data_IF_942290463608
#
_entry.id   IF_942290463608
#
_cell.length_a   1.000
_cell.length_b   1.000
_cell.length_c   1.000
_cell.angle_alpha   90.00
_cell.angle_beta   90.00
_cell.angle_gamma   90.00
#
_symmetry.space_group_name_H-M   'P 1'
#
loop_
_entity.id
_entity.type
_entity.pdbx_description
1 polymer ?
#
# COMPACT_ATOMS: atom_id res chain seq x y z
N UNK A 1 2.48 12.04 12.02
CA UNK A 1 3.65 11.91 10.78
C UNK A 1 3.76 10.58 10.58
N UNK A 2 3.99 10.03 9.31
CA UNK A 2 4.14 9.29 8.94
C UNK A 2 5.62 8.90 8.90
N UNK A 3 5.46 7.03 9.88
CA UNK A 3 6.60 6.61 9.90
C UNK A 3 6.59 4.94 9.49
N UNK A 4 8.28 5.08 8.80
CA UNK A 4 8.13 4.01 7.83
C UNK A 4 9.62 3.51 8.53
N UNK A 5 9.50 1.72 8.22
CA UNK A 5 10.94 0.99 8.66
C UNK A 5 11.56 0.97 7.20
N UNK A 6 12.78 1.70 7.34
CA UNK A 6 14.05 1.74 6.41
C UNK A 6 14.39 0.13 6.14
N UNK A 7 14.56 -0.32 5.40
CA UNK A 7 15.06 -1.56 5.33
C UNK A 7 16.39 -1.68 5.27
N UNK A 8 17.02 -0.63 4.69
CA UNK A 8 18.40 -0.40 4.97
C UNK A 8 19.18 -0.60 6.29
N UNK A 9 18.33 0.35 7.14
CA UNK A 9 19.03 0.44 8.42
C UNK A 9 18.36 -0.50 10.09
N UNK A 10 16.79 -0.97 9.22
CA UNK A 10 15.84 -1.39 10.17
C UNK A 10 15.22 -0.34 11.27
N UNK A 11 15.95 0.69 11.32
CA UNK A 11 15.01 1.72 12.42
C UNK A 11 13.60 2.51 11.27
N UNK A 12 12.83 3.18 12.18
CA UNK A 12 11.65 4.06 11.67
C UNK A 12 12.10 5.33 11.13
N UNK A 13 11.83 5.75 9.97
CA UNK A 13 12.33 6.61 9.23
C UNK A 13 11.36 8.19 8.95
N UNK A 14 10.71 9.01 8.81
CA UNK A 14 9.94 9.97 8.25
C UNK A 14 9.56 9.64 6.94
N UNK A 15 8.66 9.34 6.14
CA UNK A 15 8.33 8.90 4.99
C UNK A 15 8.47 10.30 4.29
N UNK A 16 7.81 11.34 4.56
CA UNK A 16 7.96 12.85 3.97
C UNK A 16 8.70 13.74 4.97
N UNK A 17 10.06 13.76 5.29
CA UNK A 17 10.41 14.96 6.00
C UNK A 17 10.10 16.37 5.82
N UNK A 18 10.27 16.79 5.01
CA UNK A 18 9.38 17.89 4.16
C UNK A 18 7.70 17.94 3.90
N UNK A 19 7.16 18.13 4.92
CA UNK A 19 5.98 17.82 4.75
C UNK A 19 5.08 18.57 3.19
N UNK A 20 5.40 19.79 2.92
CA UNK A 20 5.04 20.70 1.94
C UNK A 20 6.14 20.29 0.42
N UNK A 21 7.01 19.30 0.38
CA UNK A 21 7.91 18.65 -0.93
C UNK A 21 6.56 17.95 -0.83
N UNK A 22 6.88 17.90 -2.70
CA UNK A 22 6.02 16.71 -3.08
C UNK A 22 6.48 15.64 -3.06
N UNK A 23 6.05 13.99 -2.58
CA UNK A 23 6.94 13.27 -1.98
C UNK A 23 6.82 11.79 -3.11
N UNK A 24 7.51 11.92 -3.59
CA UNK A 24 7.92 10.70 -4.80
C UNK A 24 7.76 9.26 -4.39
N UNK A 25 6.82 8.48 -4.49
CA UNK A 25 6.72 6.96 -4.43
C UNK A 25 7.10 6.01 -5.03
N UNK A 26 7.83 5.30 -5.32
CA UNK A 26 8.36 4.48 -6.33
C UNK A 26 8.25 3.29 -5.87
N UNK A 27 7.22 2.47 -6.64
CA UNK A 27 7.24 0.96 -6.51
C UNK A 27 8.27 0.22 -7.88
N UNK A 28 9.21 -0.99 -6.72
CA UNK A 28 10.22 -1.46 -7.59
C UNK A 28 10.09 -2.59 -8.17
N UNK A 29 8.98 -3.51 -9.31
CA UNK A 29 8.99 -4.79 -9.40
C UNK A 29 9.66 -5.13 -10.41
N UNK A 30 9.92 -6.40 -10.13
CA UNK A 30 10.61 -7.69 -11.70
C UNK A 30 9.75 -8.42 -12.05
N UNK A 31 8.86 -8.46 -12.00
CA UNK A 31 7.94 -9.29 -12.27
C UNK A 31 6.30 -9.15 -12.50
N UNK A 32 5.44 -10.05 -12.45
CA UNK A 32 3.79 -9.99 -12.73
C UNK A 32 3.31 -10.63 -11.72
N UNK A 33 3.87 -10.85 -10.60
CA UNK A 33 2.95 -12.13 -9.11
C UNK A 33 2.67 -11.45 -8.19
N UNK A 34 2.37 -12.40 -7.31
CA UNK A 34 1.76 -11.95 -5.92
C UNK A 34 2.12 -10.74 -5.38
N UNK A 35 3.81 -11.23 -5.16
CA UNK A 35 4.80 -10.82 -4.81
C UNK A 35 4.75 -8.89 -5.39
N UNK A 36 4.89 -8.78 -6.29
CA UNK A 36 5.13 -7.61 -7.94
C UNK A 36 3.18 -6.41 -6.61
N UNK A 37 2.24 -7.66 -6.98
CA UNK A 37 1.03 -6.73 -6.62
C UNK A 37 0.53 -6.39 -5.04
N UNK A 38 1.63 -6.71 -4.24
CA UNK A 38 2.28 -6.45 -2.49
C UNK A 38 2.30 -5.29 -2.77
N UNK A 39 3.79 -5.23 -3.16
CA UNK A 39 4.85 -4.00 -3.78
C UNK A 39 4.20 -2.97 -4.09
N UNK A 40 3.36 -3.06 -5.05
CA UNK A 40 1.73 -2.33 -5.74
C UNK A 40 1.16 -1.60 -4.45
N UNK A 41 0.25 -2.41 -3.71
CA UNK A 41 -0.81 -2.37 -2.89
C UNK A 41 0.35 -1.24 -1.83
N UNK A 42 1.51 -1.81 -0.97
CA UNK A 42 2.11 -1.11 -0.23
C UNK A 42 2.10 0.47 -0.64
N UNK A 43 2.45 0.04 -1.67
CA UNK A 43 2.72 1.89 -2.76
C UNK A 43 1.79 2.78 -2.19
N UNK A 44 0.86 2.12 -2.82
CA UNK A 44 -0.82 2.92 -2.56
C UNK A 44 -1.12 3.05 -1.26
N UNK A 45 -1.45 2.28 -0.43
CA UNK A 45 -0.97 2.66 0.85
C UNK A 45 -0.43 3.80 1.63
N UNK A 46 1.05 4.22 0.93
CA UNK A 46 1.97 4.62 1.49
C UNK A 46 1.05 5.98 0.93
N UNK A 47 0.47 6.33 -0.08
CA UNK A 47 0.42 7.08 -1.21
C UNK A 47 -1.14 7.52 -0.46
N UNK A 48 -1.65 6.84 0.07
CA UNK A 48 -3.61 6.98 0.70
C UNK A 48 -2.72 7.51 2.17
N UNK A 49 -1.79 7.03 2.96
CA UNK A 49 -1.35 7.77 4.20
C UNK A 49 -0.65 9.34 4.50
N UNK A 50 0.07 9.71 3.12
CA UNK A 50 0.71 10.51 2.87
C UNK A 50 -0.68 12.01 2.12
N UNK A 51 -1.22 11.43 1.32
CA UNK A 51 -2.70 12.29 1.18
C UNK A 51 -3.26 12.41 2.18
N UNK A 52 -3.86 11.83 3.53
CA UNK A 52 -4.11 11.78 4.66
C UNK A 52 -3.67 12.79 5.17
N UNK A 53 -1.94 12.84 5.66
CA UNK A 53 -1.63 14.10 6.63
C UNK A 53 -1.18 15.11 5.75
N UNK A 54 -1.96 15.39 4.26
CA UNK A 54 -1.79 16.59 3.51
C UNK A 54 -0.80 16.66 2.92
N UNK A 55 0.33 15.61 2.91
CA UNK A 55 1.73 15.74 2.01
C UNK A 55 1.27 15.43 0.42
N UNK A 56 1.52 15.98 -0.64
CA UNK A 56 0.98 15.91 -1.75
C UNK A 56 2.13 14.81 -1.99
N UNK A 57 2.00 13.71 -2.73
CA UNK A 57 2.34 12.45 -3.24
C UNK A 57 2.11 11.84 -5.02
N UNK A 58 2.80 11.81 -5.67
CA UNK A 58 2.53 10.97 -6.68
C UNK A 58 3.48 9.50 -6.69
N UNK A 59 2.86 8.32 -7.78
CA UNK A 59 3.47 7.01 -7.41
C UNK A 59 3.83 6.82 -8.85
N UNK A 60 5.16 6.14 -8.72
CA UNK A 60 5.93 5.96 -10.36
C UNK A 60 6.26 4.23 -10.09
N UNK A 61 5.85 3.42 -11.39
CA UNK A 61 5.91 1.99 -11.33
C UNK A 61 7.32 2.10 -11.91
N UNK A 62 8.65 0.99 -11.60
CA UNK A 62 9.79 0.66 -12.63
C UNK A 62 9.99 -0.95 -12.25
N UNK A 63 11.35 -0.98 -13.06
CA UNK A 63 11.34 -2.11 -13.25
C UNK A 63 11.15 -3.57 -13.78
N UNK A 64 9.65 -3.26 -13.83
CA UNK A 64 8.76 -4.44 -14.82
C UNK A 64 8.87 -3.86 -16.06
N UNK A 65 9.25 -5.61 -16.80
CA UNK A 65 9.00 -5.84 -18.59
C UNK A 65 7.44 -5.50 -18.69
N UNK A 66 6.21 -5.82 -17.91
CA UNK A 66 5.19 -6.23 -18.62
C UNK A 66 4.15 -5.00 -17.59
N UNK A 67 4.16 -3.99 -17.93
CA UNK A 67 3.96 -2.53 -16.93
C UNK A 67 2.05 -2.56 -17.19
N UNK A 68 1.74 -2.94 -18.20
CA UNK A 68 0.29 -2.54 -18.63
C UNK A 68 -0.64 -3.81 -18.34
N UNK A 69 0.13 -4.87 -18.18
CA UNK A 69 -0.76 -6.38 -17.79
C UNK A 69 -0.91 -6.31 -16.19
N UNK A 70 0.36 -6.07 -15.53
CA UNK A 70 0.67 -5.21 -13.83
C UNK A 70 -0.46 -4.63 -13.68
N UNK A 71 -0.85 -3.42 -14.38
CA UNK A 71 -1.39 -2.35 -14.13
C UNK A 71 -3.01 -2.90 -13.88
N UNK A 72 -3.26 -3.68 -14.90
CA UNK A 72 -4.52 -4.19 -15.23
C UNK A 72 -4.58 -4.87 -13.49
N UNK A 73 -3.87 -5.82 -13.21
CA UNK A 73 -4.03 -6.83 -12.11
C UNK A 73 -4.18 -5.72 -10.99
N UNK A 74 -3.09 -4.55 -10.73
CA UNK A 74 -3.71 -3.94 -9.77
C UNK A 74 -4.80 -2.80 -9.96
N UNK A 75 -5.11 -2.77 -10.78
CA UNK A 75 -6.66 -1.76 -11.02
C UNK A 75 -7.70 -3.44 -10.63
N UNK A 76 -7.51 -4.40 -10.59
CA UNK A 76 -8.75 -5.06 -10.37
C UNK A 76 -8.36 -5.47 -8.55
N UNK A 77 -7.26 -5.08 -8.22
CA UNK A 77 -7.57 -4.90 -6.89
C UNK A 77 -7.78 -3.13 -5.92
N UNK A 78 -8.38 -2.53 -6.55
CA UNK A 78 -8.20 -1.00 -6.62
C UNK A 78 -7.21 -0.19 -6.18
N UNK A 79 -6.08 -0.38 -6.36
CA UNK A 79 -4.80 0.01 -5.98
C UNK A 79 -4.95 1.01 -7.39
N UNK A 80 -4.71 2.48 -7.38
CA UNK A 80 -4.42 3.26 -7.97
C UNK A 80 -3.65 3.31 -9.19
N UNK A 81 -3.86 4.19 -10.31
CA UNK A 81 -2.64 3.93 -11.52
C UNK A 81 -1.51 4.55 -10.63
N UNK A 82 -0.74 3.86 -11.18
CA UNK A 82 1.22 4.61 -11.57
C UNK A 82 1.67 5.19 -12.56
N UNK A 83 2.77 6.05 -12.41
CA UNK A 83 3.20 6.56 -13.50
C UNK A 83 4.04 5.83 -14.20
N UNK A 84 4.52 6.06 -15.59
CA UNK A 84 5.40 5.38 -15.97
C UNK A 84 6.45 5.53 -15.59
N UNK A 85 7.62 5.01 -15.22
CA UNK A 85 9.26 5.69 -14.54
C UNK A 85 10.00 5.61 -15.50
N UNK A 86 10.14 5.41 -16.77
CA UNK A 86 11.09 5.90 -18.22
C UNK A 86 10.13 7.39 -18.77
N UNK A 87 8.70 7.38 -18.41
CA UNK A 87 8.44 8.34 -18.79
C UNK A 87 8.50 9.30 -17.86
N UNK A 88 8.10 9.07 -16.59
CA UNK A 88 8.24 10.28 -15.34
C UNK A 88 10.04 10.53 -15.08
N UNK A 89 10.80 11.37 -16.32
CA UNK A 89 11.90 11.99 -16.30
C UNK A 89 12.20 12.90 -15.02
N UNK A 90 13.38 12.83 -14.74
CA UNK A 90 13.59 13.74 -13.74
C UNK A 90 12.74 15.26 -12.84
N UNK A 91 11.85 14.67 -12.60
CA UNK A 91 10.69 15.54 -12.36
C UNK A 91 11.68 17.09 -11.49
N UNK A 92 10.99 18.57 -12.19
CA UNK A 92 11.66 19.68 -11.15
C UNK A 92 12.41 19.37 -9.65
N UNK A 93 13.40 19.26 -9.62
CA UNK A 93 13.97 19.30 -8.43
C UNK A 93 14.22 18.23 -7.72
N UNK A 94 15.04 17.83 -6.51
CA UNK A 94 15.24 17.08 -5.09
C UNK A 94 14.22 16.92 -4.13
N UNK A 95 13.06 16.48 -4.95
CA UNK A 95 12.08 15.71 -3.97
C UNK A 95 12.79 14.62 -3.28
N UNK A 96 11.60 14.14 -2.00
CA UNK A 96 12.17 13.46 -1.08
C UNK A 96 11.68 12.10 -1.71
N UNK A 97 11.98 11.28 -1.29
CA UNK A 97 11.92 9.57 -2.23
C UNK A 97 11.36 8.79 -1.43
N UNK A 98 10.56 7.89 -1.46
CA UNK A 98 10.28 6.33 -1.07
C UNK A 98 10.34 5.14 -2.13
N UNK A 99 10.98 4.68 -1.61
CA UNK A 99 11.06 3.43 -3.06
C UNK A 99 10.86 2.00 -1.85
N UNK A 100 9.54 1.32 -2.71
CA UNK A 100 8.80 0.03 -2.23
C UNK A 100 9.25 -1.26 -2.97
N UNK A 101 9.96 -1.98 -2.47
CA UNK A 101 10.58 -3.25 -2.87
C UNK A 101 9.90 -4.41 -2.13
N UNK A 102 10.34 -5.67 -3.31
CA UNK A 102 9.76 -6.77 -2.51
C UNK A 102 11.31 -6.97 -1.40
N UNK A 103 11.05 -7.97 -0.60
CA UNK A 103 12.51 -8.07 0.55
C UNK A 103 13.54 -9.10 -0.41
N UNK A 104 13.44 -9.57 -0.80
CA UNK A 104 14.27 -10.23 -1.86
C UNK A 104 14.98 -9.59 -2.87
N UNK A 105 14.38 -8.26 -2.99
CA UNK A 105 15.32 -7.12 -4.14
C UNK A 105 15.71 -6.29 -3.05
N UNK A 106 15.55 -6.00 -2.03
CA UNK A 106 16.48 -4.99 -0.97
C UNK A 106 17.50 -6.19 -0.18
N UNK A 107 17.69 -7.25 -0.05
CA UNK A 107 18.38 -7.95 0.12
C UNK A 107 19.83 -8.00 -0.94
N UNK A 108 19.24 -8.05 -1.92
CA UNK A 108 20.25 -8.25 -2.93
C UNK A 108 21.12 -6.67 -3.03
N UNK A 109 20.37 -5.68 -2.60
CA UNK A 109 21.02 -4.14 -2.79
C UNK A 109 21.81 -3.76 -1.99
N UNK A 110 21.93 -4.57 -1.17
CA UNK A 110 23.00 -4.38 0.40
C UNK A 110 24.37 -5.39 0.37
N UNK A 111 24.26 -6.60 -0.81
CA UNK A 111 25.62 -6.95 -0.78
C UNK A 111 26.18 -6.23 -1.84
N UNK A 112 28.12 -5.32 -1.76
CA UNK A 112 29.06 -5.29 -2.12
C UNK A 112 28.70 -5.90 -3.64
N UNK A 113 28.74 -5.07 -4.82
CA UNK A 113 29.15 -5.81 -5.98
C UNK A 113 31.06 -6.54 -5.44
N UNK A 114 31.39 -7.43 -5.59
CA UNK A 114 32.27 -7.93 -5.58
C UNK A 114 33.53 -7.61 -6.84
N UNK A 115 34.37 -6.94 -6.72
CA UNK A 115 35.08 -6.53 -7.95
C UNK A 115 35.77 -7.19 -8.94
N UNK A 116 34.79 -8.06 -9.83
CA UNK A 116 35.27 -8.87 -11.18
C UNK A 116 36.25 -7.73 -11.85
N UNK A 117 37.46 -7.33 -11.99
CA UNK A 117 38.59 -6.80 -12.61
C UNK A 117 38.65 -7.11 -13.88
N UNK A 118 38.48 -6.13 -14.93
CA UNK A 118 38.13 -6.17 -16.62
C UNK A 118 39.14 -4.53 -16.38
N UNK A 119 40.21 -4.49 -16.51
CA UNK A 119 40.68 -3.56 -17.59
C UNK A 119 39.83 -3.31 -18.99
N UNK A 120 39.29 -2.08 -19.48
CA UNK A 120 38.76 -1.94 -20.86
C UNK A 120 38.52 -0.28 -20.62
N UNK A 121 39.65 0.42 -20.55
CA UNK A 121 39.87 2.41 -21.27
C UNK A 121 38.15 2.28 -22.23
N UNK A 122 37.32 3.42 -22.07
CA UNK A 122 36.32 4.07 -22.82
C UNK A 122 35.65 4.74 -21.90
N UNK A 123 36.42 6.42 -22.56
CA UNK A 123 35.62 7.60 -22.00
C UNK A 123 34.38 7.68 -22.64
N UNK A 124 33.59 8.20 -21.96
CA UNK A 124 32.08 8.90 -22.50
C UNK A 124 31.10 8.75 -21.52
N UNK A 125 31.22 9.99 -20.23
CA UNK A 125 29.53 10.29 -19.94
C UNK A 125 28.13 10.16 -19.80
N UNK A 126 28.21 9.47 -18.46
CA UNK A 126 26.75 9.84 -18.28
C UNK A 126 26.82 9.68 -16.76
N UNK A 127 27.75 10.22 -15.64
CA UNK A 127 27.39 10.68 -14.40
C UNK A 127 26.32 11.52 -14.19
N UNK A 128 25.10 11.24 -13.80
CA UNK A 128 23.69 11.89 -13.25
C UNK A 128 22.73 11.19 -13.01
N UNK A 129 22.62 9.71 -12.73
CA UNK A 129 21.56 9.26 -12.97
C UNK A 129 21.11 7.99 -11.47
N UNK A 130 22.06 8.69 -10.34
CA UNK A 130 22.57 7.56 -9.39
C UNK A 130 21.90 8.11 -7.92
N UNK A 131 22.25 9.34 -8.02
CA UNK A 131 22.73 10.30 -6.37
C UNK A 131 21.00 10.14 -5.49
N UNK A 132 20.25 10.66 -6.09
CA UNK A 132 18.98 10.53 -6.04
C UNK A 132 18.27 9.29 -5.09
N UNK A 133 18.66 8.60 -5.38
CA UNK A 133 18.46 6.94 -5.16
C UNK A 133 18.95 6.14 -4.18
N UNK A 134 20.34 7.30 -4.11
CA UNK A 134 21.24 6.85 -2.29
C UNK A 134 20.25 7.17 -0.84
N UNK A 135 19.19 8.08 -1.43
CA UNK A 135 19.03 9.05 0.02
C UNK A 135 17.34 8.78 -0.22
N UNK A 136 16.40 8.10 -1.05
CA UNK A 136 15.17 7.50 -0.73
C UNK A 136 15.13 6.40 0.50
N UNK A 137 14.48 6.54 1.21
CA UNK A 137 13.99 5.56 2.62
C UNK A 137 13.54 4.05 1.78
N UNK A 138 13.93 3.22 2.24
CA UNK A 138 13.41 1.79 1.06
C UNK A 138 12.62 1.23 2.43
N UNK A 139 11.62 0.96 1.70
CA UNK A 139 10.56 -0.20 2.27
C UNK A 139 10.48 -1.60 1.84
N UNK A 140 10.64 -2.41 2.51
CA UNK A 140 10.80 -3.78 2.12
C UNK A 140 9.19 -4.28 2.62
N UNK A 141 9.15 -5.45 1.38
CA UNK A 141 7.33 -6.02 1.38
C UNK A 141 7.65 -7.42 1.28
N UNK A 142 7.35 -8.44 2.35
CA UNK A 142 7.49 -9.50 2.29
C UNK A 142 6.68 -10.29 1.25
N UNK A 143 7.07 -11.62 1.16
CA UNK A 143 6.67 -12.50 0.40
C UNK A 143 5.03 -12.44 0.12
N UNK A 144 4.20 -13.31 -0.93
CA UNK A 144 3.64 -13.78 -0.69
C UNK A 144 3.10 -15.87 -1.07
N UNK A 145 2.73 -16.30 -1.21
CA UNK A 145 2.60 -17.76 -1.30
C UNK A 145 1.16 -18.23 -1.60
N UNK A 146 0.81 -18.88 -2.26
CA UNK A 146 1.81 -18.58 -3.68
C UNK A 146 1.94 -17.76 -4.04
N UNK A 147 3.19 -17.77 -5.39
CA UNK A 147 3.43 -16.51 -5.80
C UNK A 147 2.19 -16.33 -7.09
N UNK A 148 1.94 -16.98 -7.32
CA UNK A 148 1.13 -17.36 -8.71
C UNK A 148 -0.42 -16.37 -8.19
N UNK A 149 -1.10 -16.00 -8.91
CA UNK A 149 -2.16 -15.17 -8.59
C UNK A 149 -2.52 -15.36 -9.73
N UNK A 150 -4.23 -15.37 -10.58
CA UNK A 150 -4.49 -15.80 -11.46
C UNK A 150 -5.85 -14.46 -11.14
N UNK A 151 -5.53 -13.40 -11.34
CA UNK A 151 -7.27 -12.39 -11.05
C UNK A 151 -8.11 -12.30 -12.66
N UNK A 152 -7.33 -13.00 -13.64
CA UNK A 152 -8.75 -13.21 -14.61
C UNK A 152 -9.76 -14.07 -14.37
N UNK A 153 -9.30 -14.93 -13.31
CA UNK A 153 -9.87 -16.55 -12.65
C UNK A 153 -11.43 -15.47 -12.43
N UNK A 154 -12.76 -16.14 -12.96
CA UNK A 154 -13.85 -15.99 -12.45
C UNK A 154 -14.22 -16.03 -10.83
N UNK A 155 -12.95 -17.91 -10.58
CA UNK A 155 -13.03 -17.94 -8.93
C UNK A 155 -12.31 -16.95 -8.12
N UNK A 156 -11.54 -15.88 -8.10
CA UNK A 156 -10.91 -15.17 -7.64
C UNK A 156 -11.33 -13.51 -7.35
N UNK A 157 -12.05 -13.11 -6.05
CA UNK A 157 -12.67 -11.89 -5.48
C UNK A 157 -11.42 -11.04 -5.61
N UNK A 158 -10.92 -9.97 -6.05
CA UNK A 158 -9.69 -9.50 -5.74
C UNK A 158 -10.22 -8.53 -4.91
N UNK A 159 -11.22 -8.22 -4.41
CA UNK A 159 -11.82 -6.94 -3.26
C UNK A 159 -11.46 -8.15 -2.14
N UNK A 160 -11.34 -9.85 -2.20
CA UNK A 160 -11.30 -10.91 -1.00
C UNK A 160 -9.73 -10.69 -1.20
N UNK A 161 -8.64 -10.87 -2.31
CA UNK A 161 -7.17 -10.84 -2.30
C UNK A 161 -6.78 -9.35 -1.62
N UNK A 162 -7.37 -8.46 -1.98
CA UNK A 162 -6.76 -7.10 -0.95
C UNK A 162 -7.35 -7.29 0.21
N UNK A 163 -7.98 -7.60 1.06
CA UNK A 163 -8.47 -7.42 2.45
C UNK A 163 -7.74 -8.95 2.82
N UNK A 164 -7.40 -10.16 2.36
CA UNK A 164 -6.21 -10.82 2.58
C UNK A 164 -4.73 -10.50 2.69
N UNK A 165 -4.12 -9.82 1.92
CA UNK A 165 -3.21 -8.79 1.76
C UNK A 165 -2.85 -7.90 2.87
N UNK A 166 -3.70 -6.70 3.30
CA UNK A 166 -4.41 -6.12 4.39
C UNK A 166 -4.26 -6.31 6.17
N UNK A 167 -4.74 -8.17 5.93
CA UNK A 167 -4.86 -8.76 6.95
C UNK A 167 -3.59 -8.90 7.91
N UNK A 168 -2.54 -8.58 6.68
CA UNK A 168 -1.30 -9.17 7.56
C UNK A 168 0.27 -8.02 6.84
N UNK A 169 0.65 -7.15 8.08
CA UNK A 169 1.83 -6.12 8.15
C UNK A 169 2.51 -6.58 6.84
N UNK A 170 3.03 -5.26 6.09
CA UNK A 170 4.03 -5.60 4.98
C UNK A 170 5.23 -6.67 5.19
N UNK A 171 5.76 -6.48 6.70
CA UNK A 171 7.11 -7.24 6.66
C UNK A 171 6.63 -8.66 7.06
N UNK A 172 5.49 -9.16 7.30
CA UNK A 172 4.80 -10.85 7.48
C UNK A 172 4.82 -10.81 6.16
N UNK A 173 5.13 -12.70 5.78
CA UNK A 173 4.76 -13.50 5.25
C UNK A 173 3.23 -13.49 5.06
N UNK A 174 2.29 -13.63 3.68
CA UNK A 174 1.19 -13.84 3.39
C UNK A 174 1.13 -15.05 2.75
N UNK A 175 0.33 -16.15 2.98
CA UNK A 175 -0.53 -17.32 2.41
C UNK A 175 -1.81 -17.33 2.05
N UNK A 176 -2.25 -17.08 0.50
CA UNK A 176 -3.16 -17.06 0.05
C UNK A 176 -3.91 -18.24 -0.34
N UNK A 177 -3.96 -19.34 0.63
CA UNK A 177 -4.92 -20.08 0.51
C UNK A 177 -6.69 -19.85 0.17
N UNK A 178 -7.10 -21.01 -0.43
CA UNK A 178 -8.26 -20.63 -0.41
C UNK A 178 -9.22 -20.99 0.78
N UNK A 179 -8.96 -21.24 1.85
CA UNK A 179 -9.61 -20.95 2.68
C UNK A 179 -9.31 -19.64 3.05
N UNK A 180 -8.28 -18.94 3.56
CA UNK A 180 -7.84 -17.64 3.36
C UNK A 180 -8.69 -16.68 2.73
N UNK A 181 -8.39 -16.67 1.49
CA UNK A 181 -9.62 -16.18 0.25
C UNK A 181 -11.20 -15.80 1.17
N UNK A 182 -11.81 -16.95 1.46
CA UNK A 182 -12.63 -17.24 1.68
C UNK A 182 -13.41 -16.60 2.71
N UNK A 183 -12.71 -16.79 3.69
CA UNK A 183 -12.97 -15.83 4.88
C UNK A 183 -12.36 -14.41 4.71
N UNK A 184 -12.00 -13.79 3.95
CA UNK A 184 -11.74 -12.51 3.43
C UNK A 184 -13.15 -12.30 2.73
N UNK A 185 -13.44 -12.84 1.61
CA UNK A 185 -14.37 -12.85 1.16
C UNK A 185 -15.91 -12.39 2.24
N UNK A 186 -16.17 -13.68 3.11
CA UNK A 186 -17.12 -13.55 4.20
C UNK A 186 -16.71 -12.02 5.00
N UNK A 187 -16.19 -11.63 5.54
CA UNK A 187 -15.42 -10.69 6.23
C UNK A 187 -16.04 -9.46 5.82
N UNK A 188 -15.36 -9.05 4.40
CA UNK A 188 -15.43 -7.94 3.15
C UNK A 188 -17.35 -8.29 3.44
N UNK A 189 -17.60 -8.85 2.83
CA UNK A 189 -19.27 -9.27 2.52
C UNK A 189 -20.25 -8.70 4.09
N UNK A 190 -19.75 -9.10 5.19
CA UNK A 190 -20.42 -8.61 6.59
C UNK A 190 -20.56 -7.48 6.75
N UNK A 191 -18.78 -6.96 6.67
CA UNK A 191 -18.60 -5.49 6.97
C UNK A 191 -19.35 -4.64 5.78
N UNK A 192 -19.17 -4.88 4.41
CA UNK A 192 -19.84 -3.94 3.84
C UNK A 192 -21.79 -4.04 3.87
N UNK A 193 -22.37 -4.51 4.11
CA UNK A 193 -23.84 -4.83 4.63
C UNK A 193 -23.58 -4.08 5.96
N UNK A 194 -22.98 -4.32 6.92
CA UNK A 194 -23.03 -3.39 8.22
C UNK A 194 -22.88 -1.59 8.05
N UNK A 195 -21.98 -1.64 7.07
CA UNK A 195 -21.57 0.03 6.79
C UNK A 195 -23.33 0.33 5.89
N UNK A 196 -23.55 -0.48 5.20
CA UNK A 196 -25.02 -0.42 4.25
C UNK A 196 -26.01 -0.20 5.14
N UNK A 197 -26.02 -0.67 6.10
CA UNK A 197 -27.17 -0.63 7.16
C UNK A 197 -26.68 0.58 7.74
N UNK A 198 -25.76 1.48 8.26
CA UNK A 198 -25.22 2.26 9.82
C UNK A 198 -25.60 2.99 8.65
N UNK A 199 -25.39 3.40 7.26
CA UNK A 199 -26.14 4.59 6.36
C UNK A 199 -27.08 5.08 6.24
N UNK A 200 -28.18 4.30 7.13
CA UNK A 200 -29.61 4.79 7.51
C UNK A 200 -29.73 5.18 8.13
N UNK A 201 -29.01 5.74 9.16
CA UNK A 201 -29.27 6.40 10.34
C UNK A 201 -28.29 8.02 10.13
N UNK A 202 -28.83 8.78 11.39
CA UNK A 202 -28.21 10.06 10.93
C UNK A 202 -26.41 10.03 11.13
N UNK A 203 -26.10 10.65 10.53
CA UNK A 203 -24.57 10.62 10.31
C UNK A 203 -24.15 11.80 11.48
N UNK A 204 -23.10 11.14 12.47
CA UNK A 204 -22.68 11.43 13.56
C UNK A 204 -20.78 11.94 13.50
N UNK A 205 -20.64 12.80 13.86
CA UNK A 205 -19.33 12.69 13.93
C UNK A 205 -18.32 11.46 14.58
N UNK A 206 -17.21 11.30 13.96
CA UNK A 206 -15.95 10.13 14.03
C UNK A 206 -15.52 10.95 15.70
N UNK A 207 -15.75 10.18 16.78
CA UNK A 207 -14.98 10.16 17.76
C UNK A 207 -13.87 10.85 17.65
N UNK A 208 -13.03 11.82 18.56
CA UNK A 208 -11.70 12.46 18.20
C UNK A 208 -10.86 10.78 18.84
N UNK A 209 -11.10 9.95 19.83
CA UNK A 209 -10.14 8.85 20.15
C UNK A 209 -9.79 8.11 19.19
N UNK A 210 -11.23 7.71 18.29
CA UNK A 210 -11.03 6.87 17.26
C UNK A 210 -10.36 7.08 15.95
N UNK A 211 -10.48 8.76 15.91
CA UNK A 211 -9.62 9.44 14.63
C UNK A 211 -8.55 9.09 14.75
N UNK A 212 -7.91 9.28 16.05
CA UNK A 212 -6.66 9.79 16.73
C UNK A 212 -5.89 8.02 16.33
N UNK A 213 -6.68 6.72 16.88
CA UNK A 213 -5.83 6.09 17.09
C UNK A 213 -5.68 5.40 15.33
N UNK A 214 -6.97 5.59 14.87
CA UNK A 214 -7.08 5.22 13.31
C UNK A 214 -5.40 6.18 12.68
N UNK A 215 -5.69 7.16 12.94
CA UNK A 215 -4.23 7.90 12.34
C UNK A 215 -2.65 7.26 12.76
N UNK A 216 -2.79 6.86 14.21
CA UNK A 216 -1.79 6.42 14.81
C UNK A 216 -1.44 5.15 14.26
N UNK A 217 -1.95 4.18 13.88
CA UNK A 217 -2.23 2.64 12.97
C UNK A 217 -1.67 3.32 11.69
N UNK A 218 -1.65 4.10 10.89
CA UNK A 218 -1.69 4.08 9.57
C UNK A 218 0.16 5.24 9.26
N UNK A 219 -0.07 6.05 10.38
CA UNK A 219 1.43 6.58 10.65
C UNK A 219 2.75 5.63 11.17
N UNK A 220 2.18 4.48 12.05
CA UNK A 220 3.60 4.13 12.44
C UNK A 220 3.39 2.55 11.49
N UNK A 221 4.00 2.66 10.55
CA UNK A 221 4.58 1.65 9.46
C UNK A 221 3.31 1.01 8.68
N UNK A 222 2.39 1.88 8.20
CA UNK A 222 1.43 1.60 7.73
C UNK A 222 0.46 0.45 8.14
N UNK A 223 0.16 0.03 9.58
CA UNK A 223 -0.08 -0.87 9.75
C UNK A 223 -1.44 -1.52 9.54
N UNK A 224 -1.69 -1.56 8.43
CA UNK A 224 -3.13 -2.06 7.86
C UNK A 224 -4.12 -2.83 8.55
N UNK A 225 -3.51 -3.94 9.34
CA UNK A 225 -3.81 -5.22 10.31
C UNK A 225 -4.90 -3.95 11.59
N UNK A 226 -3.93 -3.40 12.09
CA UNK A 226 -4.31 -2.34 13.23
C UNK A 226 -5.46 -1.61 12.86
N UNK A 227 -5.46 -0.63 11.56
CA UNK A 227 -6.92 -0.25 11.38
C UNK A 227 -8.01 -1.37 11.25
N UNK A 228 -7.75 -2.56 10.86
CA UNK A 228 -8.97 -3.73 10.51
C UNK A 228 -9.30 -3.96 11.56
N UNK A 229 -8.36 -3.92 12.90
CA UNK A 229 -8.62 -4.18 14.42
C UNK A 229 -9.78 -3.45 14.96
N UNK A 230 -8.96 -1.83 14.83
CA UNK A 230 -10.15 -0.63 15.25
C UNK A 230 -11.61 -1.33 14.35
N UNK A 231 -11.62 -1.43 13.21
CA UNK A 231 -13.00 -1.39 12.83
C UNK A 231 -13.87 -2.59 13.44
N UNK A 232 -13.07 -3.87 13.46
CA UNK A 232 -13.61 -4.72 14.18
C UNK A 232 -14.03 -4.48 15.26
N UNK A 233 -13.68 -3.65 15.77
CA UNK A 233 -13.65 -3.11 17.45
C UNK A 233 -14.94 -2.12 17.34
N UNK A 234 -15.03 -1.35 16.29
CA UNK A 234 -16.52 -0.39 16.00
C UNK A 234 -17.32 -1.00 15.61
N UNK A 235 -17.35 -2.13 15.35
CA UNK A 235 -18.72 -3.16 14.43
C UNK A 235 -19.07 -3.48 16.26
N UNK A 236 -18.48 -3.83 16.68
CA UNK A 236 -19.26 -4.49 18.60
C UNK A 236 -19.02 -3.39 19.54
N UNK A 237 -18.69 -2.10 19.22
CA UNK A 237 -19.23 -0.96 20.32
C UNK A 237 -20.43 -0.75 20.78
N UNK A 238 -21.15 -1.18 21.97
CA UNK A 238 -22.47 -0.71 22.05
C UNK A 238 -22.66 0.55 22.25
N UNK A 239 -21.66 1.56 22.26
CA UNK A 239 -21.81 2.74 22.87
C UNK A 239 -21.65 3.94 21.88
N UNK A 240 -21.36 3.72 20.55
CA UNK A 240 -20.96 3.70 18.83
C UNK A 240 -22.33 3.92 18.68
N UNK A 241 -22.95 5.28 18.17
CA UNK A 241 -24.06 5.18 17.49
C UNK A 241 -24.20 4.58 15.75
N UNK A 242 -25.01 4.42 14.96
CA UNK A 242 -24.72 3.66 14.03
C UNK A 242 -24.16 4.95 12.84
N UNK A 243 -25.01 5.76 12.94
CA UNK A 243 -24.03 7.27 11.96
C UNK A 243 -22.61 7.59 12.56
N UNK A 244 -22.32 7.31 13.28
CA UNK A 244 -20.84 7.34 13.81
C UNK A 244 -19.98 5.94 13.68
N UNK A 245 -20.90 4.66 13.30
CA UNK A 245 -19.91 3.87 12.71
C UNK A 245 -19.46 3.56 11.73
N UNK A 246 -20.82 4.30 10.43
CA UNK A 246 -20.70 4.54 9.45
C UNK A 246 -18.86 5.73 9.19
N UNK A 247 -19.56 6.42 9.43
CA UNK A 247 -18.21 7.57 9.12
C UNK A 247 -16.80 7.06 9.34
N UNK A 248 -16.73 6.72 10.69
CA UNK A 248 -15.53 5.97 11.15
C UNK A 248 -15.30 4.75 10.26
N UNK A 249 -15.70 3.98 9.83
CA UNK A 249 -15.56 2.97 8.23
C UNK A 249 -15.15 3.59 7.16
N UNK A 250 -15.91 4.77 6.59
CA UNK A 250 -16.11 5.24 5.32
C UNK A 250 -14.57 6.47 5.68
N UNK A 251 -14.26 6.76 6.62
CA UNK A 251 -13.05 7.69 6.85
C UNK A 251 -11.72 6.26 7.10
N UNK A 252 -11.66 5.13 7.75
CA UNK A 252 -10.94 4.08 7.56
C UNK A 252 -10.47 3.73 6.08
N UNK A 253 -11.89 3.54 5.72
CA UNK A 253 -11.64 3.20 4.04
C UNK A 253 -10.61 4.04 2.61
N UNK A 254 -10.87 5.37 3.37
CA UNK A 254 -9.92 6.59 2.66
C UNK A 254 -8.68 6.28 3.06
N UNK A 255 -8.00 4.67 3.63
CA UNK A 255 -6.45 4.34 3.58
C UNK A 255 -6.79 2.96 3.32
N UNK A 256 -7.90 1.48 3.40
CA UNK A 256 -7.58 0.41 3.33
C UNK A 256 -8.01 0.32 1.50
N UNK A 257 -8.72 1.64 0.75
CA UNK A 257 -9.18 1.71 -0.14
C UNK A 257 -9.95 -0.13 -0.42
N UNK A 258 -11.05 -0.52 0.55
CA UNK A 258 -11.72 -1.91 0.34
C UNK A 258 -13.15 -1.64 -0.25
N UNK A 259 -13.70 -0.18 -0.40
CA UNK A 259 -14.81 -0.28 -1.04
C UNK A 259 -15.71 -0.52 -0.16
N UNK A 260 -15.97 -0.34 1.15
CA UNK A 260 -16.47 -0.69 2.23
C UNK A 260 -18.09 0.27 2.08
N UNK A 261 -18.42 1.06 1.27
CA UNK A 261 -19.87 2.02 0.72
C UNK A 261 -20.60 2.08 -0.37
N UNK A 262 -19.42 0.44 -0.83
CA UNK A 262 -20.28 0.21 -2.20
C UNK A 262 -21.65 -0.24 -2.27
N UNK A 263 -21.51 -0.60 -1.09
CA UNK A 263 -23.64 -1.61 -1.26
C UNK A 263 -24.25 -0.18 -0.60
N UNK A 264 -23.96 0.89 -0.31
CA UNK A 264 -24.96 1.47 0.44
C UNK A 264 -26.28 2.31 -0.83
N UNK A 265 -27.33 2.66 -0.11
CA UNK A 265 -28.36 3.03 -1.28
C UNK A 265 -28.67 1.59 -2.15
N UNK A 266 -28.04 0.20 -1.95
CA UNK A 266 -28.25 -1.06 -2.85
C UNK A 266 -29.49 -1.47 -2.09
N UNK A 267 -30.71 -2.01 -2.97
CA UNK A 267 -32.01 -2.63 -2.45
C UNK A 267 -31.58 -3.83 -1.16
N UNK A 268 -32.23 -4.01 -0.39
CA UNK A 268 -32.33 -5.08 0.21
C UNK A 268 -32.01 -6.87 0.15
#
# INVERSE_FOLDING_TARGET
MLRIIDARTGEPAPAAPARRAPTRVEAHVRGRDADALRVLLVADLLMRALELDGTPAWAVLTGTAEPDRLRKDAAALGIRPFEDGAAAGHGPGTGQGVRVVAEATAAGAAEPVAEFGAEGEDEGGAEGGDEGARDATTVAVAPVRPAALDLDSDLVDPDAVRLALLERHHHARVELDAAVLDGARDTLARLRRAVADWARHPSRPVPGEVRDRLRASWEDDLDAPGVLRLLRRVETDPDLADGARFEICAYADRFLGLHLTRDVGSPP
#
